data_IF_530590630523
#
_entry.id   IF_530590630523
#
_cell.length_a   1.000
_cell.length_b   1.000
_cell.length_c   1.000
_cell.angle_alpha   90.00
_cell.angle_beta   90.00
_cell.angle_gamma   90.00
#
_symmetry.space_group_name_H-M   'P 1'
#
loop_
_entity.id
_entity.type
_entity.pdbx_description
1 polymer ?
#
# COMPACT_ATOMS: atom_id res chain seq x y z
N UNK A 1 -20.79 5.37 8.52
CA UNK A 1 -20.03 6.73 8.07
C UNK A 1 -20.52 7.87 9.07
N UNK A 2 -21.72 7.75 9.82
CA UNK A 2 -21.87 9.21 10.78
C UNK A 2 -21.00 9.63 11.68
N UNK A 3 -20.56 8.95 11.95
CA UNK A 3 -19.35 8.30 13.33
C UNK A 3 -18.16 9.03 12.62
N UNK A 4 -17.42 8.68 11.68
CA UNK A 4 -16.65 8.86 11.20
C UNK A 4 -16.48 10.77 10.89
N UNK A 5 -17.76 10.82 10.01
CA UNK A 5 -18.14 12.68 9.89
C UNK A 5 -17.69 13.34 11.06
N UNK A 6 -18.48 13.00 11.92
CA UNK A 6 -18.33 13.59 13.08
C UNK A 6 -17.42 13.61 14.06
N UNK A 7 -16.39 12.16 13.78
CA UNK A 7 -15.07 12.78 14.13
C UNK A 7 -13.94 13.41 13.51
N UNK A 8 -14.03 13.26 11.88
CA UNK A 8 -13.33 13.95 11.40
C UNK A 8 -13.96 15.81 11.36
N UNK A 9 -15.25 16.58 11.34
CA UNK A 9 -15.67 17.36 12.07
C UNK A 9 -15.16 18.01 13.26
N UNK A 10 -15.44 17.58 14.32
CA UNK A 10 -14.53 17.88 15.88
C UNK A 10 -13.39 17.96 15.72
N UNK A 11 -12.70 16.97 14.98
CA UNK A 11 -10.96 17.25 14.83
C UNK A 11 -10.98 18.30 13.90
N UNK A 12 -11.43 18.84 13.56
CA UNK A 12 -11.00 20.02 12.22
C UNK A 12 -11.25 21.38 13.00
N UNK A 13 -12.68 21.28 14.26
CA UNK A 13 -12.87 22.41 14.56
C UNK A 13 -11.73 22.32 16.08
N UNK A 14 -11.52 21.07 16.69
CA UNK A 14 -10.16 21.74 17.34
C UNK A 14 -9.11 21.56 17.12
N UNK A 15 -8.44 21.43 15.70
CA UNK A 15 -7.30 21.83 15.32
C UNK A 15 -7.34 23.48 15.23
N UNK A 16 -8.27 24.21 14.44
CA UNK A 16 -9.19 25.43 14.30
C UNK A 16 -8.67 26.42 15.34
N UNK A 17 -9.43 25.82 16.66
CA UNK A 17 -9.22 26.16 18.17
C UNK A 17 -7.76 26.18 18.65
N UNK A 18 -6.87 25.19 17.84
CA UNK A 18 -5.36 25.08 18.63
C UNK A 18 -5.47 24.56 19.47
N UNK A 19 -6.28 22.91 20.02
CA UNK A 19 -6.70 21.73 20.72
C UNK A 19 -5.86 20.61 20.18
N UNK A 20 -5.73 20.46 19.00
CA UNK A 20 -4.71 19.55 17.95
C UNK A 20 -3.86 20.24 17.85
N UNK A 21 -2.60 20.33 17.81
CA UNK A 21 -1.33 20.36 17.72
C UNK A 21 -0.54 19.61 17.18
N UNK A 22 -0.62 18.09 17.11
CA UNK A 22 0.72 17.32 16.97
C UNK A 22 -0.07 15.92 16.65
N UNK A 23 0.32 15.10 15.40
CA UNK A 23 0.02 14.72 14.96
C UNK A 23 -0.75 13.13 16.26
N UNK A 24 -0.08 12.94 16.70
CA UNK A 24 -0.51 12.24 17.98
C UNK A 24 -1.61 12.73 18.83
N UNK A 25 -1.92 13.73 18.60
CA UNK A 25 -3.59 14.14 19.52
C UNK A 25 -4.39 13.97 18.28
N UNK A 26 -4.14 13.52 16.76
CA UNK A 26 -4.71 13.06 16.50
C UNK A 26 -5.88 11.58 16.70
N UNK A 27 -4.35 11.03 16.57
CA UNK A 27 -4.67 9.50 17.15
C UNK A 27 -5.04 9.03 18.36
N UNK A 28 -4.81 9.90 19.03
CA UNK A 28 -5.33 9.80 20.71
C UNK A 28 -6.94 10.45 20.54
N UNK A 29 -6.97 11.20 19.86
CA UNK A 29 -8.71 11.52 19.80
C UNK A 29 -9.50 11.22 18.97
N UNK A 30 -9.16 9.95 18.42
CA UNK A 30 -9.77 9.34 17.78
C UNK A 30 -9.60 7.61 18.51
N UNK A 31 -9.12 7.13 19.14
CA UNK A 31 -8.65 5.96 19.94
C UNK A 31 -9.58 6.69 21.49
N UNK A 32 -9.71 7.65 21.87
CA UNK A 32 -10.59 7.68 23.59
C UNK A 32 -11.62 8.93 23.47
N UNK A 33 -12.27 9.13 22.00
CA UNK A 33 -13.42 10.03 21.99
C UNK A 33 -14.28 9.96 20.91
N UNK A 34 -13.73 8.81 19.82
CA UNK A 34 -14.80 7.70 18.90
C UNK A 34 -15.00 6.49 19.54
N UNK A 35 -15.65 6.15 18.56
CA UNK A 35 -16.14 4.30 18.49
C UNK A 35 -15.25 3.56 17.23
N UNK A 36 -14.19 4.27 16.99
CA UNK A 36 -13.38 4.14 16.14
C UNK A 36 -12.40 2.77 16.49
N UNK A 37 -12.59 1.28 16.30
CA UNK A 37 -11.11 0.67 16.58
C UNK A 37 -10.11 0.41 15.67
N UNK A 38 -8.83 0.76 16.56
CA UNK A 38 -7.84 0.50 16.11
C UNK A 38 -7.39 -1.03 15.52
N UNK A 39 -7.16 -1.23 14.54
CA UNK A 39 -7.01 -2.61 14.03
C UNK A 39 -5.56 -2.97 13.42
N UNK A 40 -5.62 -1.89 12.23
CA UNK A 40 -3.87 -1.69 12.08
C UNK A 40 -2.76 -0.69 12.52
N UNK A 41 -1.63 -1.27 12.82
CA UNK A 41 -0.41 0.57 13.02
C UNK A 41 0.77 -0.04 12.10
N UNK A 42 1.03 0.82 10.78
CA UNK A 42 2.60 0.84 10.06
C UNK A 42 3.23 1.82 10.89
N UNK A 43 4.17 2.08 10.14
CA UNK A 43 5.38 3.24 10.44
C UNK A 43 4.72 4.82 10.26
N UNK A 44 4.09 4.51 9.26
CA UNK A 44 3.13 6.16 8.58
C UNK A 44 2.14 6.28 8.86
N UNK A 45 1.30 5.34 8.87
CA UNK A 45 -0.31 5.23 9.07
C UNK A 45 -0.98 4.16 10.22
N UNK A 46 -2.27 4.32 10.49
CA UNK A 46 -2.80 3.47 11.45
C UNK A 46 -4.46 3.22 10.36
N UNK A 47 -5.16 2.42 10.73
CA UNK A 47 -6.02 2.02 10.28
C UNK A 47 -6.94 1.39 11.65
N UNK A 48 -8.14 2.37 10.98
CA UNK A 48 -9.48 1.86 12.24
C UNK A 48 -10.76 1.44 11.38
N UNK A 49 -11.19 0.84 12.10
CA UNK A 49 -13.02 -0.12 11.55
C UNK A 49 -13.32 0.94 12.13
N UNK A 50 -14.89 1.15 11.11
CA UNK A 50 -16.17 1.86 11.22
C UNK A 50 -17.31 1.01 11.76
N UNK A 51 -17.40 1.72 12.97
CA UNK A 51 -18.99 0.59 13.60
C UNK A 51 -19.99 0.74 12.53
N UNK A 52 -20.68 -0.57 12.16
CA UNK A 52 -21.71 -0.45 11.21
C UNK A 52 -21.45 -0.54 10.00
N UNK A 53 -20.36 -0.51 9.98
CA UNK A 53 -19.72 -0.49 8.02
C UNK A 53 -18.60 -1.22 7.74
N UNK A 54 -19.05 -3.05 8.18
CA UNK A 54 -18.39 -3.71 7.99
C UNK A 54 -17.18 -3.84 6.92
N UNK A 55 -17.39 -3.51 5.35
CA UNK A 55 -16.88 -3.82 4.36
C UNK A 55 -16.37 -2.13 4.11
N UNK A 56 -15.94 -1.07 5.13
CA UNK A 56 -15.44 -0.20 4.86
C UNK A 56 -13.75 -0.17 6.33
N UNK A 57 -12.53 1.06 5.87
CA UNK A 57 -12.04 1.00 6.57
C UNK A 57 -11.74 2.72 7.01
N UNK A 58 -10.95 2.98 7.51
CA UNK A 58 -10.18 4.19 7.88
C UNK A 58 -8.70 4.52 7.64
N UNK A 59 -8.13 4.66 6.45
CA UNK A 59 -6.33 4.57 6.83
C UNK A 59 -6.36 6.16 6.90
N UNK A 60 -5.32 6.29 8.15
CA UNK A 60 -5.06 7.74 8.68
C UNK A 60 -3.53 7.89 8.32
N UNK A 61 -3.14 8.77 7.39
CA UNK A 61 -1.79 8.63 6.84
C UNK A 61 -1.31 9.71 7.59
N UNK A 62 -0.27 9.89 8.43
CA UNK A 62 0.29 11.05 10.00
C UNK A 62 1.49 11.22 9.17
N UNK A 63 2.10 10.68 8.43
CA UNK A 63 3.60 11.68 8.42
C UNK A 63 3.85 12.57 7.15
N UNK A 64 4.98 13.01 7.57
CA UNK A 64 4.99 14.64 6.32
C UNK A 64 5.78 13.82 5.03
N UNK A 65 6.51 12.75 5.31
CA UNK A 65 7.50 12.08 4.07
C UNK A 65 6.56 10.61 3.66
N UNK A 66 5.51 10.77 4.03
CA UNK A 66 4.47 9.26 3.72
C UNK A 66 4.00 9.70 2.08
N UNK A 67 4.50 9.07 1.11
CA UNK A 67 4.25 8.66 -0.46
C UNK A 67 2.94 8.49 -0.46
N UNK A 68 1.74 7.76 0.02
CA UNK A 68 1.13 7.08 -0.09
C UNK A 68 -0.21 8.08 -0.69
N UNK A 69 -0.25 9.17 -0.12
CA UNK A 69 -1.58 10.36 -1.02
C UNK A 69 -1.41 10.21 -2.80
N UNK A 70 -0.24 9.96 -2.90
CA UNK A 70 0.22 10.06 -4.43
C UNK A 70 -0.54 8.70 -5.48
N UNK A 71 0.07 6.90 -4.46
CA UNK A 71 -1.17 6.12 -5.27
C UNK A 71 -2.34 6.25 -4.21
N UNK A 72 -2.96 6.84 -3.14
CA UNK A 72 -4.13 6.91 -3.06
C UNK A 72 -4.89 7.90 -4.09
N UNK A 73 -4.69 8.97 -4.41
CA UNK A 73 -4.84 9.49 -5.78
C UNK A 73 -5.07 9.21 -6.69
N UNK A 74 -3.97 8.41 -7.36
CA UNK A 74 -3.98 7.70 -8.60
C UNK A 74 -4.77 6.28 -8.47
N UNK A 75 -5.18 5.43 -7.41
CA UNK A 75 -6.68 4.47 -7.18
C UNK A 75 -7.47 5.47 -7.68
N UNK A 76 -7.73 6.45 -7.07
CA UNK A 76 -9.01 7.31 -6.87
C UNK A 76 -9.30 8.12 -8.42
N UNK A 77 -8.22 8.06 -9.68
CA UNK A 77 -9.18 8.42 -10.75
C UNK A 77 -10.05 7.47 -11.46
N UNK A 78 -10.62 8.32 -12.44
CA UNK A 78 -11.76 7.33 -12.76
C UNK A 78 -11.60 6.33 -13.63
N UNK A 79 -10.73 5.62 -14.50
CA UNK A 79 -9.73 4.79 -15.00
C UNK A 79 -9.03 4.08 -13.74
N UNK A 80 -9.31 4.29 -12.68
CA UNK A 80 -8.50 2.95 -12.14
C UNK A 80 -9.87 2.48 -11.12
N UNK A 81 -10.87 3.11 -10.66
CA UNK A 81 -11.86 2.81 -9.88
C UNK A 81 -12.21 1.63 -10.10
N UNK A 82 -12.33 0.83 -11.36
CA UNK A 82 -13.12 -0.68 -11.77
C UNK A 82 -11.68 -1.42 -11.22
N UNK A 83 -10.72 -0.92 -11.59
CA UNK A 83 -9.39 -2.15 -11.65
C UNK A 83 -9.13 -3.32 -10.21
N UNK A 84 -9.48 -3.88 -10.44
CA UNK A 84 -9.45 -5.00 -9.23
C UNK A 84 -8.42 -5.52 -8.95
N UNK A 85 -7.26 -4.74 -9.55
CA UNK A 85 -5.59 -4.88 -8.74
C UNK A 85 -5.48 -3.69 -7.22
N UNK A 86 -6.46 -3.12 -7.23
CA UNK A 86 -6.18 -1.63 -6.10
C UNK A 86 -7.22 -1.40 -5.89
N UNK A 87 -7.26 -0.78 -4.21
CA UNK A 87 -8.29 -0.25 -3.47
C UNK A 87 -8.90 0.55 -4.12
N UNK A 88 -10.42 0.36 -4.07
CA UNK A 88 -11.00 1.21 -3.90
C UNK A 88 -11.36 2.53 -2.92
N UNK A 89 -11.15 3.66 -3.07
CA UNK A 89 -10.51 4.68 -2.28
C UNK A 89 -12.07 5.61 -2.74
N UNK A 90 -13.38 5.43 -1.66
CA UNK A 90 -14.12 5.83 -1.59
C UNK A 90 -14.00 7.69 -1.42
N UNK A 91 -13.04 8.04 -0.37
CA UNK A 91 -12.90 9.86 0.20
C UNK A 91 -11.62 9.90 0.63
N UNK A 92 -11.65 10.97 0.75
CA UNK A 92 -10.00 11.63 1.03
C UNK A 92 -10.49 12.62 2.26
N UNK A 93 -9.90 12.90 3.22
CA UNK A 93 -10.60 13.90 3.66
C UNK A 93 -8.71 14.65 4.93
N UNK A 94 -8.77 15.64 4.84
CA UNK A 94 -7.82 16.12 5.25
C UNK A 94 -8.17 17.27 6.64
N UNK A 95 -7.29 16.85 7.52
CA UNK A 95 -6.62 17.98 8.74
C UNK A 95 -5.34 18.55 8.52
N UNK A 96 -5.30 20.32 8.20
CA UNK A 96 -4.30 20.91 8.34
C UNK A 96 -3.86 21.40 10.10
N UNK A 97 -3.02 21.22 10.51
CA UNK A 97 -2.62 21.32 11.62
C UNK A 97 -2.14 23.11 11.72
N UNK A 98 -1.87 23.15 13.26
CA UNK A 98 -1.06 25.03 13.22
C UNK A 98 -0.09 25.08 12.75
N UNK A 99 0.65 23.73 12.67
CA UNK A 99 2.25 23.34 12.16
C UNK A 99 2.51 23.58 11.00
N UNK A 100 1.08 23.40 10.12
CA UNK A 100 1.34 23.34 8.78
C UNK A 100 1.45 21.77 8.38
N UNK A 101 1.30 20.84 8.85
CA UNK A 101 1.20 19.82 8.79
C UNK A 101 -0.54 19.17 8.52
N UNK A 102 -0.19 18.61 7.60
CA UNK A 102 -1.70 17.73 6.71
C UNK A 102 -1.78 16.30 7.22
N UNK A 103 -2.46 15.77 7.87
CA UNK A 103 -2.95 14.91 8.52
C UNK A 103 -3.81 14.12 7.12
N UNK A 104 -3.89 13.31 6.81
CA UNK A 104 -4.67 12.93 5.54
C UNK A 104 -5.68 11.17 6.09
N UNK A 105 -7.14 11.22 5.61
CA UNK A 105 -8.14 10.15 6.04
C UNK A 105 -8.51 9.93 5.00
N UNK A 106 -8.46 8.32 4.83
CA UNK A 106 -8.80 7.63 3.49
C UNK A 106 -9.79 6.80 4.74
N UNK A 107 -10.81 6.90 3.52
CA UNK A 107 -12.50 5.77 3.62
C UNK A 107 -11.76 4.83 2.48
N UNK A 108 -11.68 3.77 2.76
CA UNK A 108 -11.35 2.99 1.39
C UNK A 108 -12.45 1.63 2.04
N UNK A 109 -12.28 0.54 0.99
CA UNK A 109 -12.95 -0.70 0.88
C UNK A 109 -12.14 -1.49 1.99
N UNK A 110 -12.28 -2.33 3.14
CA UNK A 110 -11.85 -3.32 3.87
C UNK A 110 -11.40 -4.68 2.93
N UNK A 111 -10.28 -4.82 2.84
CA UNK A 111 -9.31 -6.16 1.98
C UNK A 111 -8.95 -7.10 3.73
N UNK A 112 -8.71 -8.21 2.92
CA UNK A 112 -8.33 -9.08 3.72
C UNK A 112 -7.27 -9.59 4.01
N UNK A 113 -6.40 -9.75 5.00
CA UNK A 113 -4.73 -10.37 4.87
C UNK A 113 -4.50 -11.36 4.30
N UNK A 114 -3.60 -11.50 3.73
CA UNK A 114 -2.43 -13.22 3.44
C UNK A 114 -2.28 -13.64 4.77
N UNK A 115 -3.21 -14.83 4.64
CA UNK A 115 -2.66 -15.46 5.95
C UNK A 115 -2.52 -17.38 5.97
N UNK A 116 -1.27 -17.33 6.09
CA UNK A 116 -0.62 -18.76 5.78
C UNK A 116 -1.06 -20.15 6.53
N UNK A 117 -2.33 -20.07 7.71
CA UNK A 117 -3.68 -20.68 7.99
C UNK A 117 -5.24 -20.17 8.59
N UNK A 118 -5.11 -19.05 8.10
CA UNK A 118 -6.32 -18.09 8.24
C UNK A 118 -6.74 -17.79 9.63
N UNK A 119 -5.39 -17.86 10.85
CA UNK A 119 -5.40 -18.23 11.84
C UNK A 119 -4.67 -16.32 12.28
N UNK A 120 -3.82 -16.20 11.81
CA UNK A 120 -2.62 -14.67 12.31
C UNK A 120 -2.27 -14.23 10.58
N UNK A 121 -1.90 -12.84 10.53
CA UNK A 121 -1.52 -12.37 9.40
C UNK A 121 -0.07 -12.46 9.61
N UNK A 122 0.47 -13.29 8.44
CA UNK A 122 1.57 -13.52 8.61
C UNK A 122 2.39 -12.53 7.60
N UNK A 123 3.26 -11.81 8.26
CA UNK A 123 3.87 -11.23 7.54
C UNK A 123 4.54 -11.78 6.64
N UNK A 124 4.41 -11.32 5.23
CA UNK A 124 3.94 -12.92 4.40
C UNK A 124 5.68 -12.85 3.95
N UNK A 125 6.59 -12.97 4.14
CA UNK A 125 7.26 -14.06 4.07
C UNK A 125 7.12 -15.09 2.87
N UNK A 126 6.01 -15.96 3.52
CA UNK A 126 5.45 -16.87 2.41
C UNK A 126 3.98 -16.31 1.90
N UNK A 127 3.68 -16.78 0.39
CA UNK A 127 2.40 -17.15 0.23
C UNK A 127 1.95 -18.27 -0.32
N UNK A 128 0.72 -18.84 0.40
CA UNK A 128 0.56 -20.02 0.04
C UNK A 128 0.68 -20.51 -1.31
N UNK A 129 0.49 -19.79 -1.63
CA UNK A 129 0.62 -20.11 -3.60
C UNK A 129 2.33 -19.81 -3.18
N UNK A 130 2.62 -21.19 -3.70
CA UNK A 130 4.14 -21.00 -3.44
C UNK A 130 4.97 -20.50 -4.62
N UNK A 131 3.76 -20.40 -6.03
CA UNK A 131 4.30 -19.62 -7.41
C UNK A 131 4.05 -18.37 -6.93
N UNK A 132 2.48 -17.67 -6.30
CA UNK A 132 2.82 -16.22 -6.10
C UNK A 132 3.69 -15.90 -5.26
N UNK A 133 4.23 -16.84 -4.12
CA UNK A 133 5.82 -16.28 -3.21
C UNK A 133 6.70 -15.95 -3.93
N UNK A 134 7.01 -16.80 -5.00
CA UNK A 134 8.30 -16.74 -5.89
C UNK A 134 7.96 -15.54 -6.83
N UNK A 135 6.99 -15.28 -7.91
CA UNK A 135 6.64 -14.12 -8.36
C UNK A 135 6.66 -13.08 -7.37
N UNK A 136 6.77 -12.82 -6.25
CA UNK A 136 6.33 -11.84 -5.53
C UNK A 136 8.52 -11.53 -4.75
N UNK A 137 9.00 -13.14 -4.34
CA UNK A 137 10.36 -12.57 -4.13
C UNK A 137 10.81 -11.87 -5.09
N UNK A 138 10.73 -12.48 -6.29
CA UNK A 138 11.30 -11.76 -7.88
C UNK A 138 11.00 -10.48 -7.91
N UNK A 139 9.81 -10.10 -7.96
CA UNK A 139 9.53 -8.44 -8.29
C UNK A 139 10.30 -7.45 -7.30
N UNK A 140 10.30 -8.09 -5.40
CA UNK A 140 11.11 -7.30 -4.31
C UNK A 140 12.58 -6.79 -5.16
N UNK A 141 13.13 -7.98 -5.50
CA UNK A 141 14.69 -8.57 -5.83
C UNK A 141 14.83 -7.28 -6.77
N UNK A 142 13.77 -6.89 -7.94
CA UNK A 142 13.91 -6.07 -9.50
C UNK A 142 13.93 -4.66 -9.28
N UNK A 143 12.64 -4.83 -7.63
CA UNK A 143 12.66 -2.99 -7.87
C UNK A 143 13.38 -2.52 -6.62
N UNK A 144 14.14 -3.47 -6.24
CA UNK A 144 15.10 -2.80 -4.90
C UNK A 144 15.92 -1.54 -5.56
N UNK A 145 16.76 -2.12 -6.81
CA UNK A 145 17.91 -0.73 -7.28
C UNK A 145 17.06 0.91 -7.69
N UNK A 146 15.45 0.50 -7.78
CA UNK A 146 14.87 1.51 -7.98
C UNK A 146 14.40 2.86 -6.63
N UNK A 147 14.79 1.69 -5.55
CA UNK A 147 14.73 2.59 -4.30
C UNK A 147 16.18 3.88 -4.20
N UNK A 148 17.16 4.09 -4.99
CA UNK A 148 17.98 4.76 -5.39
C UNK A 148 17.06 5.88 -6.56
N UNK A 149 17.22 7.16 -6.48
CA UNK A 149 16.60 8.00 -7.01
C UNK A 149 17.21 8.59 -8.21
N UNK A 150 18.27 8.22 -8.54
CA UNK A 150 19.88 8.10 -9.52
C UNK A 150 19.28 7.02 -10.39
N UNK A 151 18.22 6.07 -10.52
CA UNK A 151 18.12 4.79 -10.87
C UNK A 151 16.37 4.85 -11.40
N UNK A 152 16.05 5.80 -12.37
CA UNK A 152 14.42 5.62 -12.71
C UNK A 152 14.04 4.18 -12.75
N UNK A 153 13.41 3.64 -12.53
CA UNK A 153 12.59 2.52 -13.32
C UNK A 153 12.25 2.31 -14.80
N UNK A 154 11.74 3.58 -14.79
CA UNK A 154 11.20 3.92 -16.23
C UNK A 154 12.08 4.32 -17.28
N UNK A 155 13.51 4.49 -16.91
CA UNK A 155 14.99 5.04 -17.76
C UNK A 155 15.17 3.20 -18.18
N UNK A 156 14.88 2.15 -17.58
CA UNK A 156 15.51 0.80 -17.15
C UNK A 156 14.58 -0.36 -18.10
N UNK A 157 13.06 0.36 -17.77
CA UNK A 157 12.37 -0.42 -18.00
C UNK A 157 10.90 0.43 -18.84
N UNK A 158 10.89 -0.01 -19.88
CA UNK A 158 9.78 1.29 -20.57
C UNK A 158 8.08 0.49 -21.23
N UNK A 159 8.33 -0.95 -20.76
CA UNK A 159 7.00 -1.81 -21.52
C UNK A 159 6.38 -2.92 -20.29
N UNK A 160 5.29 -2.75 -20.50
CA UNK A 160 4.92 -4.15 -19.64
C UNK A 160 6.01 -5.66 -19.99
N UNK A 161 6.28 -5.72 -21.88
CA UNK A 161 6.88 -7.02 -21.91
C UNK A 161 7.92 -7.04 -21.57
N UNK A 162 8.77 -5.59 -21.60
CA UNK A 162 10.53 -5.87 -20.65
C UNK A 162 9.89 -5.98 -19.14
N UNK A 163 9.08 -5.42 -18.80
CA UNK A 163 8.95 -5.48 -17.16
C UNK A 163 8.65 -7.47 -16.94
N UNK A 164 7.87 -7.86 -17.66
CA UNK A 164 7.66 -9.55 -17.73
C UNK A 164 8.78 -10.42 -17.93
N UNK A 165 10.11 -9.97 -19.23
CA UNK A 165 11.22 -10.54 -19.42
C UNK A 165 11.94 -10.13 -18.12
N UNK A 166 12.19 -9.06 -17.35
CA UNK A 166 13.12 -8.99 -16.16
C UNK A 166 12.59 -9.65 -14.84
N UNK A 167 11.55 -9.54 -14.75
CA UNK A 167 10.84 -10.77 -13.92
C UNK A 167 11.16 -12.35 -14.19
N UNK A 168 11.00 -12.89 -15.32
CA UNK A 168 11.64 -14.09 -15.68
C UNK A 168 13.51 -14.06 -16.06
N UNK A 169 14.02 -13.57 -15.93
CA UNK A 169 15.54 -13.30 -15.64
C UNK A 169 15.85 -14.33 -13.88
N UNK A 170 16.70 -15.16 -14.46
CA UNK A 170 17.14 -15.71 -12.74
C UNK A 170 17.42 -15.22 -11.97
N UNK A 171 17.23 -15.51 -10.68
CA UNK A 171 17.71 -14.21 -9.56
C UNK A 171 17.51 -15.37 -8.38
N UNK A 172 18.45 -14.53 -7.86
CA UNK A 172 18.97 -15.13 -6.35
C UNK A 172 18.26 -14.18 -5.18
N UNK A 173 16.98 -15.64 -4.96
CA UNK A 173 16.01 -14.95 -3.33
C UNK A 173 16.77 -14.87 -2.23
N UNK A 174 16.52 -14.01 -1.76
CA UNK A 174 17.19 -13.25 -0.29
C UNK A 174 16.59 -14.10 0.68
N UNK A 175 15.95 -14.70 0.69
CA UNK A 175 15.39 -15.44 1.79
C UNK A 175 15.79 -17.16 1.85
N UNK A 176 16.21 -17.57 0.73
CA UNK A 176 17.03 -19.25 0.77
C UNK A 176 18.27 -19.10 1.87
N UNK A 177 18.35 -20.51 2.15
CA UNK A 177 19.33 -20.87 3.09
C UNK A 177 20.27 -20.85 2.32
N UNK A 178 21.81 -20.21 2.73
CA UNK A 178 22.86 -20.50 2.39
C UNK A 178 23.60 -21.90 0.94
N UNK A 179 22.92 -22.66 1.69
CA UNK A 179 23.17 -24.17 0.81
C UNK A 179 22.52 -24.59 -0.45
N UNK A 180 21.53 -24.21 -0.84
CA UNK A 180 20.57 -24.57 -1.83
C UNK A 180 19.72 -22.93 -2.58
N UNK A 181 20.87 -22.37 -3.10
CA UNK A 181 20.76 -21.17 -3.71
C UNK A 181 20.97 -21.62 -5.56
N UNK A 182 19.46 -22.66 -5.95
CA UNK A 182 19.54 -21.99 -7.17
C UNK A 182 18.17 -20.81 -7.42
N UNK A 183 19.24 -20.59 -8.58
CA UNK A 183 18.21 -19.36 -9.04
C UNK A 183 16.92 -19.54 -9.45
N UNK A 184 15.58 -18.67 -8.67
CA UNK A 184 14.67 -18.86 -8.88
C UNK A 184 13.93 -18.02 -10.47
N UNK A 185 13.74 -19.12 -10.95
CA UNK A 185 12.82 -18.64 -12.40
C UNK A 185 11.48 -18.49 -12.20
N UNK A 186 10.99 -17.92 -12.68
CA UNK A 186 8.92 -17.30 -13.05
C UNK A 186 8.50 -18.27 -13.98
N UNK A 187 7.74 -19.34 -14.05
CA UNK A 187 7.65 -20.09 -15.61
C UNK A 187 6.39 -19.58 -15.64
N UNK A 188 5.96 -19.63 -17.32
CA UNK A 188 4.73 -18.86 -17.93
C UNK A 188 3.94 -19.00 -17.41
N UNK A 189 3.25 -20.10 -16.81
CA UNK A 189 2.02 -20.43 -16.41
C UNK A 189 1.75 -19.61 -15.50
N UNK A 190 2.57 -18.62 -14.46
CA UNK A 190 2.32 -17.96 -13.35
C UNK A 190 2.23 -16.69 -14.06
N UNK A 191 2.98 -16.04 -14.92
CA UNK A 191 3.00 -14.73 -15.55
C UNK A 191 1.55 -14.51 -16.28
N UNK A 192 1.21 -15.81 -17.04
CA UNK A 192 -0.14 -16.08 -17.81
C UNK A 192 -1.29 -15.80 -16.25
N UNK A 193 -1.21 -16.77 -15.72
CA UNK A 193 -2.06 -16.59 -14.03
C UNK A 193 -2.13 -14.96 -13.46
N UNK A 194 -1.31 -14.43 -13.59
CA UNK A 194 -0.99 -12.92 -13.16
C UNK A 194 -0.87 -11.82 -13.94
N UNK A 195 -1.40 -11.64 -15.19
CA UNK A 195 -1.19 -10.85 -16.31
C UNK A 195 -1.26 -9.51 -16.38
N UNK A 196 -2.97 -9.85 -15.39
CA UNK A 196 -3.99 -8.44 -15.18
C UNK A 196 -2.76 -7.68 -14.15
N UNK A 197 -2.71 -8.32 -12.95
CA UNK A 197 -2.05 -7.77 -12.00
C UNK A 197 -0.54 -7.33 -12.21
N UNK A 198 0.18 -7.97 -13.39
CA UNK A 198 1.75 -7.55 -13.77
C UNK A 198 1.66 -5.88 -14.79
N UNK A 199 0.63 -5.89 -15.40
CA UNK A 199 0.37 -4.70 -16.02
C UNK A 199 -0.32 -3.36 -14.88
N UNK A 200 -0.78 -4.13 -14.03
CA UNK A 200 -1.31 -2.73 -13.00
C UNK A 200 -0.50 -2.35 -12.08
N UNK A 201 0.68 -3.93 -11.49
CA UNK A 201 1.98 -2.93 -11.08
C UNK A 201 2.87 -2.33 -11.64
N UNK A 202 3.23 -2.57 -12.88
CA UNK A 202 3.88 -2.09 -13.99
C UNK A 202 3.24 -0.58 -13.97
N UNK A 203 1.96 -0.30 -14.13
CA UNK A 203 1.37 0.99 -14.15
C UNK A 203 1.69 2.15 -13.17
N UNK A 204 1.59 1.04 -11.90
CA UNK A 204 1.75 1.64 -10.57
C UNK A 204 3.44 2.39 -10.50
N UNK A 205 4.19 1.29 -10.87
CA UNK A 205 5.24 1.59 -10.74
C UNK A 205 5.94 2.58 -11.56
N UNK A 206 5.58 2.66 -12.59
CA UNK A 206 5.95 4.00 -13.54
C UNK A 206 5.76 4.95 -13.09
N UNK A 207 4.15 5.18 -12.35
CA UNK A 207 3.37 6.54 -11.62
C UNK A 207 4.53 6.56 -10.74
N UNK A 208 4.91 5.64 -9.83
CA UNK A 208 5.83 6.12 -8.49
C UNK A 208 7.03 6.58 -8.99
N UNK A 209 7.83 5.86 -10.03
CA UNK A 209 9.27 6.43 -10.35
C UNK A 209 9.34 7.86 -10.45
N UNK A 210 8.81 8.60 -10.85
CA UNK A 210 8.86 10.06 -10.66
C UNK A 210 8.62 10.68 -9.61
N UNK A 211 7.84 10.21 -8.50
CA UNK A 211 7.62 10.88 -7.35
C UNK A 211 7.87 10.20 -6.08
N UNK A 212 8.70 9.10 -5.71
CA UNK A 212 8.98 8.64 -4.30
C UNK A 212 9.49 6.89 -4.56
N UNK A 213 10.20 6.69 -3.40
CA UNK A 213 10.73 5.36 -3.66
C UNK A 213 9.72 4.20 -3.61
N UNK A 214 9.89 3.20 -4.31
CA UNK A 214 9.10 2.03 -4.18
C UNK A 214 9.11 1.11 -3.13
N UNK A 215 7.59 0.87 -2.21
CA UNK A 215 7.86 -0.46 -1.40
C UNK A 215 7.27 -1.53 -1.84
N UNK A 216 7.55 -2.61 -2.40
CA UNK A 216 7.28 -3.62 -2.38
C UNK A 216 7.74 -4.85 -1.45
N UNK A 217 6.86 -5.01 -0.64
CA UNK A 217 7.37 -5.89 0.61
C UNK A 217 5.63 -6.56 0.48
N UNK A 218 6.15 -7.66 1.27
CA UNK A 218 4.63 -8.42 0.74
C UNK A 218 3.10 -8.09 1.51
N UNK A 219 3.75 -7.12 2.55
CA UNK A 219 2.64 -6.67 3.33
C UNK A 219 1.90 -5.04 2.67
N UNK A 220 2.18 -5.20 1.70
CA UNK A 220 2.04 -4.03 0.94
C UNK A 220 0.69 -4.50 -0.42
N UNK A 221 -0.02 -5.95 -0.38
CA UNK A 221 -0.72 -6.61 -0.87
C UNK A 221 -1.74 -6.88 0.25
N UNK A 222 -3.15 -7.13 -0.47
CA UNK A 222 -3.89 -8.06 0.39
C UNK A 222 -4.85 -8.70 -0.71
N UNK A 223 -5.84 -8.84 0.28
CA UNK A 223 -6.83 -9.88 -0.70
C UNK A 223 -8.51 -9.07 -1.09
N UNK A 224 -9.04 -9.35 -2.03
CA UNK A 224 -10.58 -9.48 -2.24
C UNK A 224 -10.99 -10.24 -2.59
N UNK A 225 -11.41 -11.03 -1.82
CA UNK A 225 -11.73 -12.50 -2.00
C UNK A 225 -10.22 -13.07 -2.64
N UNK A 226 -10.28 -13.94 -3.63
CA UNK A 226 -9.44 -14.60 -4.41
C UNK A 226 -8.15 -13.59 -5.01
N UNK A 227 -9.05 -12.06 -5.18
CA UNK A 227 -7.98 -11.56 -6.16
C UNK A 227 -6.98 -10.52 -5.37
N UNK A 228 -5.95 -10.71 -5.61
CA UNK A 228 -4.89 -9.62 -5.05
C UNK A 228 -4.82 -8.41 -5.53
N UNK A 229 -4.24 -7.30 -4.30
CA UNK A 229 -4.82 -6.24 -4.56
C UNK A 229 -3.57 -5.38 -3.78
N UNK A 230 -3.15 -4.20 -4.48
CA UNK A 230 -2.02 -3.84 -4.08
C UNK A 230 -2.04 -2.44 -3.33
N UNK A 231 -1.60 -2.26 -2.10
CA UNK A 231 -2.20 -1.51 -1.07
C UNK A 231 -1.44 -0.27 -0.63
N UNK A 232 0.15 -0.77 -0.72
CA UNK A 232 0.84 0.92 -0.35
C UNK A 232 1.90 0.39 -0.85
N UNK A 233 2.06 0.89 -2.63
CA UNK A 233 3.48 0.60 -3.08
C UNK A 233 4.67 1.70 -2.90
N UNK A 234 4.64 2.42 -1.97
CA UNK A 234 5.39 3.61 -2.09
C UNK A 234 5.90 4.21 -0.82
N UNK A 235 7.10 4.14 0.04
CA UNK A 235 7.24 4.22 1.33
C UNK A 235 7.39 5.76 1.00
N UNK A 236 8.37 6.46 0.51
CA UNK A 236 8.61 8.09 1.02
C UNK A 236 8.45 8.41 -0.55
N UNK A 237 7.68 9.58 -0.66
CA UNK A 237 8.00 10.59 -1.47
C UNK A 237 9.25 11.07 -1.77
N UNK A 238 10.04 11.76 -2.62
CA UNK A 238 10.90 12.48 -2.82
C UNK A 238 10.96 13.50 -2.50
N UNK A 239 12.04 14.43 -1.82
CA UNK A 239 11.54 15.70 -1.71
C UNK A 239 11.92 16.64 -2.70
N UNK A 240 10.88 17.34 -2.92
CA UNK A 240 10.25 18.12 -3.85
C UNK A 240 10.28 19.69 -3.97
#
# INVERSE_FOLDING_TARGET
MELYLDAIKEIKELANAEEIHRVDDVSIYLERFTDLDLIATGIYAEVYEVPGEPDKVIKLCNSKIDGYYLFARWCMRPENQDNPHVPTIHREDTVELSSGRVVRFYVMERLEDITDDGTEPTRPSHFHDDDFGKLWGTLRTMTLPFADPQKPFTDEVSSVDEFVEQIQEPRAHFYMSSDERKPVVIDDEIIDEHEELLKTLFKVLSFIDDHGVMDLHGGNYMLRGDTIVITDPISHKYAG
#
